data_IF_317564831094
#
_entry.id   IF_317564831094
#
_cell.length_a   1.000
_cell.length_b   1.000
_cell.length_c   1.000
_cell.angle_alpha   90.00
_cell.angle_beta   90.00
_cell.angle_gamma   90.00
#
_symmetry.space_group_name_H-M   'P 1'
#
loop_
_entity.id
_entity.type
_entity.pdbx_description
1 polymer ?
#
# COMPACT_ATOMS: atom_id res chain seq x y z
N UNK A 1 1.44 -16.67 -0.58
CA UNK A 1 0.42 -15.84 -0.73
C UNK A 1 0.30 -15.03 -2.16
N UNK A 2 -0.82 -14.79 -2.44
CA UNK A 2 -1.07 -13.66 -4.03
C UNK A 2 -0.42 -12.55 -4.01
N UNK A 3 0.83 -12.66 -4.12
CA UNK A 3 1.48 -11.74 -4.64
C UNK A 3 0.60 -10.99 -6.13
N UNK A 4 0.56 -9.50 -5.99
CA UNK A 4 0.18 -8.41 -6.51
C UNK A 4 0.59 -8.70 -7.79
N UNK A 5 -0.60 -8.98 -8.68
CA UNK A 5 -0.58 -9.52 -10.34
C UNK A 5 0.36 -8.26 -11.04
N UNK A 6 1.58 -8.93 -11.78
CA UNK A 6 2.48 -8.13 -12.12
C UNK A 6 1.85 -6.96 -13.39
N UNK A 7 0.97 -7.81 -14.28
CA UNK A 7 0.12 -7.17 -15.22
C UNK A 7 -1.04 -6.11 -14.38
N UNK A 8 -1.32 -6.06 -13.53
CA UNK A 8 -1.90 -4.97 -12.98
C UNK A 8 -1.08 -3.88 -12.68
N UNK A 9 -0.09 -3.89 -11.85
CA UNK A 9 1.07 -3.15 -11.24
C UNK A 9 1.85 -2.28 -12.90
N UNK A 10 1.89 -3.37 -13.27
CA UNK A 10 2.70 -2.59 -14.33
C UNK A 10 1.75 -1.26 -15.62
N UNK A 11 0.21 -1.68 -15.11
CA UNK A 11 -0.92 -0.71 -16.52
C UNK A 11 -0.70 0.48 -15.28
N UNK A 12 -0.67 0.52 -13.81
CA UNK A 12 -0.92 1.55 -12.97
C UNK A 12 0.54 2.41 -13.07
N UNK A 13 1.92 1.79 -12.99
CA UNK A 13 3.02 1.96 -13.14
C UNK A 13 2.79 3.25 -15.00
N UNK A 14 2.05 2.73 -16.02
CA UNK A 14 1.85 3.19 -16.82
C UNK A 14 0.96 4.47 -17.02
N UNK A 15 -0.12 4.47 -16.37
CA UNK A 15 -1.32 5.48 -15.66
C UNK A 15 -0.53 6.59 -15.48
N UNK A 16 0.72 6.63 -14.94
CA UNK A 16 1.33 7.67 -14.35
C UNK A 16 2.27 8.55 -15.49
N UNK A 17 3.04 7.43 -16.07
CA UNK A 17 3.50 8.25 -17.49
C UNK A 17 3.81 6.65 -18.31
N UNK A 18 3.22 6.99 -19.72
CA UNK A 18 3.34 5.83 -20.40
C UNK A 18 4.17 5.76 -21.28
N UNK A 19 5.57 7.07 -21.25
CA UNK A 19 6.44 6.60 -21.68
C UNK A 19 7.45 5.78 -20.74
N UNK A 20 7.05 5.75 -19.44
CA UNK A 20 8.22 5.15 -18.80
C UNK A 20 8.37 3.76 -18.89
N UNK A 21 9.32 3.26 -19.00
CA UNK A 21 10.02 1.40 -19.12
C UNK A 21 10.22 1.11 -17.74
N UNK A 22 9.95 0.11 -17.55
CA UNK A 22 10.51 -0.46 -16.10
C UNK A 22 11.08 -1.79 -16.26
N UNK A 23 11.70 -2.66 -15.52
CA UNK A 23 12.78 -3.91 -16.00
C UNK A 23 11.65 -4.48 -15.03
N UNK A 24 11.99 -5.82 -15.18
CA UNK A 24 11.31 -6.81 -14.24
C UNK A 24 12.20 -6.90 -13.03
N UNK A 25 12.78 -6.72 -12.72
CA UNK A 25 13.42 -6.36 -11.25
C UNK A 25 12.98 -5.12 -10.58
N UNK A 26 12.55 -3.92 -10.95
CA UNK A 26 12.33 -3.10 -10.88
C UNK A 26 10.81 -3.56 -10.51
N UNK A 27 10.37 -3.69 -11.43
CA UNK A 27 8.86 -4.56 -11.03
C UNK A 27 8.30 -5.34 -10.14
N UNK A 28 8.93 -6.19 -9.75
CA UNK A 28 9.40 -7.02 -8.09
C UNK A 28 9.52 -6.29 -7.40
N UNK A 29 10.49 -5.25 -7.51
CA UNK A 29 10.29 -4.51 -5.98
C UNK A 29 9.33 -3.67 -5.62
N UNK A 30 8.44 -2.83 -6.56
CA UNK A 30 7.37 -2.23 -6.70
C UNK A 30 6.57 -3.29 -6.01
N UNK A 31 6.39 -4.13 -6.69
CA UNK A 31 5.04 -5.22 -5.90
C UNK A 31 5.56 -4.99 -4.28
N UNK A 32 7.02 -6.23 -4.56
CA UNK A 32 7.34 -5.90 -2.89
C UNK A 32 7.36 -5.19 -1.46
N UNK A 33 7.49 -3.87 -2.36
CA UNK A 33 7.25 -2.55 -1.34
C UNK A 33 6.33 -2.03 -1.23
N UNK A 34 5.59 -2.22 -2.38
CA UNK A 34 3.78 -2.05 -2.17
C UNK A 34 2.76 -2.80 -1.29
N UNK A 35 3.39 -4.46 -1.32
CA UNK A 35 2.87 -5.54 -0.67
C UNK A 35 3.43 -5.05 1.20
N UNK A 36 4.61 -4.64 1.40
CA UNK A 36 5.02 -4.48 2.64
C UNK A 36 4.28 -2.92 2.88
N UNK A 37 3.79 -2.06 2.50
CA UNK A 37 3.13 -0.79 2.35
C UNK A 37 1.73 -1.12 2.92
N UNK A 38 1.54 -2.05 2.31
CA UNK A 38 -0.26 -2.74 2.55
C UNK A 38 -0.50 -3.41 4.24
N UNK A 39 1.06 -4.07 4.72
CA UNK A 39 0.98 -5.11 5.41
C UNK A 39 0.89 -4.13 7.07
N UNK A 40 1.84 -2.67 6.30
CA UNK A 40 2.20 -1.56 7.73
C UNK A 40 0.68 -0.67 7.69
N UNK A 41 0.19 -0.61 6.54
CA UNK A 41 -0.69 0.17 6.70
C UNK A 41 -2.23 -0.07 7.69
N UNK A 42 -2.11 -1.46 7.10
CA UNK A 42 -3.25 -2.18 7.98
C UNK A 42 -3.38 -2.60 9.45
N UNK A 43 -1.54 -2.76 9.89
CA UNK A 43 -1.59 -2.88 11.05
C UNK A 43 -1.49 -1.58 12.11
N UNK A 44 -1.00 -0.38 11.56
CA UNK A 44 -1.52 1.18 11.86
C UNK A 44 -3.05 1.09 11.85
N UNK A 45 -3.91 0.81 10.66
CA UNK A 45 -5.08 0.98 10.98
C UNK A 45 -5.99 0.15 11.69
N UNK A 46 -5.30 -0.76 12.21
CA UNK A 46 -5.70 -1.86 13.35
C UNK A 46 -5.80 -1.63 14.38
N UNK A 47 -4.03 -0.99 14.26
CA UNK A 47 -4.26 -0.15 15.89
C UNK A 47 -5.15 0.94 16.62
N UNK A 48 -5.81 1.67 15.16
CA UNK A 48 -6.92 2.96 15.44
C UNK A 48 -8.25 2.05 15.77
N UNK A 49 -8.58 0.86 15.36
CA UNK A 49 -9.47 0.25 15.10
C UNK A 49 -9.42 -0.42 16.89
N UNK A 50 -8.63 -0.95 17.38
CA UNK A 50 -7.69 -1.27 18.88
C UNK A 50 -8.90 -0.75 19.69
N UNK A 51 -7.83 0.52 19.59
CA UNK A 51 -8.20 1.90 20.34
C UNK A 51 -9.48 2.36 20.87
N UNK A 52 -10.34 2.51 19.32
CA UNK A 52 -11.63 2.22 19.59
C UNK A 52 -12.80 0.69 19.93
N UNK A 53 -12.02 0.37 20.61
CA UNK A 53 -12.97 -0.83 20.76
C UNK A 53 -13.14 -2.05 19.81
N UNK A 54 -12.96 -1.89 18.45
CA UNK A 54 -13.48 -2.67 17.19
C UNK A 54 -12.11 -3.50 17.13
N UNK A 55 -12.57 -4.85 16.43
CA UNK A 55 -12.22 -5.28 15.05
C UNK A 55 -12.10 -5.82 13.87
N UNK A 56 -13.19 -4.45 13.65
CA UNK A 56 -13.28 -3.97 12.07
C UNK A 56 -12.48 -2.68 11.69
N UNK A 57 -11.61 -2.49 10.81
CA UNK A 57 -11.42 -1.43 10.09
C UNK A 57 -12.12 -0.63 9.39
N UNK A 58 -12.21 0.59 9.80
CA UNK A 58 -13.45 1.26 8.97
C UNK A 58 -12.25 2.35 8.03
N UNK A 59 -13.18 3.32 7.29
CA UNK A 59 -12.61 4.68 6.49
C UNK A 59 -12.14 5.48 7.60
N UNK A 60 -12.06 5.99 8.70
CA UNK A 60 -11.78 6.60 9.48
C UNK A 60 -10.22 6.13 10.05
N UNK A 61 -10.02 5.00 10.44
CA UNK A 61 -8.86 4.13 11.07
C UNK A 61 -7.72 3.97 10.00
N UNK A 62 -7.80 3.94 8.42
CA UNK A 62 -7.35 4.07 7.54
C UNK A 62 -6.64 5.21 7.32
N UNK A 63 -7.28 6.49 6.92
CA UNK A 63 -7.57 8.10 7.10
C UNK A 63 -6.80 8.18 7.99
N UNK A 64 -6.61 7.93 9.41
CA UNK A 64 -5.68 7.95 10.87
C UNK A 64 -4.26 7.31 10.65
N UNK A 65 -4.22 5.86 10.12
CA UNK A 65 -3.09 5.66 9.77
C UNK A 65 -2.30 6.32 8.83
N UNK A 66 -2.86 6.90 7.94
CA UNK A 66 -1.86 7.45 6.54
C UNK A 66 -1.61 8.87 6.84
N UNK A 67 -2.00 9.27 8.32
CA UNK A 67 -1.32 10.62 8.56
C UNK A 67 0.02 10.32 8.86
N UNK A 68 0.34 8.67 9.80
CA UNK A 68 1.45 8.54 10.12
C UNK A 68 2.61 8.39 9.15
N UNK A 69 1.97 7.83 8.02
CA UNK A 69 3.11 7.21 7.07
C UNK A 69 3.49 8.74 6.11
N UNK A 70 2.71 9.56 5.95
CA UNK A 70 2.47 10.31 4.69
C UNK A 70 3.56 11.85 5.36
N UNK A 71 3.47 11.99 6.77
CA UNK A 71 4.38 13.60 7.20
C UNK A 71 5.41 12.80 7.71
N UNK A 72 6.43 11.77 7.68
CA UNK A 72 7.56 11.20 7.82
C UNK A 72 8.29 11.23 6.55
N UNK A 73 8.55 12.59 6.45
CA UNK A 73 9.33 13.19 5.07
C UNK A 73 10.29 14.32 5.22
#
# INVERSE_FOLDING_TARGET
MTDLPKATVKRMIKEVNDELLISNDGLTQIIEETTEFIKKLTEESFKSAKSNKRKTIKTGDVTNAKKHFYYIS
#
